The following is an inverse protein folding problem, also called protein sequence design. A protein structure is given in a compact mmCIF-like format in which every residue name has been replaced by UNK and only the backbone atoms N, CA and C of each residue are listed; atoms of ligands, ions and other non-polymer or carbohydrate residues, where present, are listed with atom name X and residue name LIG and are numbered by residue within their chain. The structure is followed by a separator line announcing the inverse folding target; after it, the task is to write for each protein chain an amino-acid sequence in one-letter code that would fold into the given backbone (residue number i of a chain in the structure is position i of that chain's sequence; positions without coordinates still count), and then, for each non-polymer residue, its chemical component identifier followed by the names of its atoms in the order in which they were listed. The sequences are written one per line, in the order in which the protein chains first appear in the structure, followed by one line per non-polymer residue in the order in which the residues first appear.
data_IF_881523690475
#
_entry.id   IF_881523690475
#
_cell.length_a   1.000
_cell.length_b   1.000
_cell.length_c   1.000
_cell.angle_alpha   90.00
_cell.angle_beta   90.00
_cell.angle_gamma   90.00
#
_symmetry.space_group_name_H-M   'P 1'
#
loop_
_entity.id
_entity.type
_entity.pdbx_description
1 polymer ?
#
# COMPACT_ATOMS: atom_id res chain seq x y z
N UNK A 1 16.38 4.03 3.48
CA UNK A 1 16.90 4.31 2.56
C UNK A 1 16.13 3.92 1.02
N UNK A 2 15.52 3.78 -0.37
CA UNK A 2 15.19 4.02 -1.64
C UNK A 2 14.24 2.85 -1.68
N UNK A 3 15.26 1.63 -0.99
CA UNK A 3 14.81 0.38 -1.06
C UNK A 3 13.54 -0.24 -0.05
N UNK A 4 12.99 1.10 0.66
CA UNK A 4 12.29 0.61 1.77
C UNK A 4 10.67 1.99 1.48
N UNK A 5 10.86 2.35 0.54
CA UNK A 5 9.43 2.97 0.37
C UNK A 5 8.56 1.86 -0.61
N UNK A 6 7.19 1.92 -0.47
CA UNK A 6 5.98 1.11 -1.24
C UNK A 6 6.33 1.67 -2.09
N UNK A 7 5.76 0.85 -3.69
CA UNK A 7 5.98 1.00 -4.79
C UNK A 7 4.47 0.79 -5.65
N UNK A 8 3.67 1.99 -5.89
CA UNK A 8 2.52 1.88 -6.49
C UNK A 8 2.57 1.33 -8.19
N UNK A 9 1.56 -0.12 -7.84
CA UNK A 9 1.03 -1.08 -8.54
C UNK A 9 -0.02 -0.86 -9.12
N UNK A 10 -0.73 -0.22 -9.11
CA UNK A 10 -2.13 0.13 -9.59
C UNK A 10 -2.76 1.49 -9.69
N UNK A 11 -2.99 2.47 -10.44
CA UNK A 11 -3.14 2.27 -12.11
C UNK A 11 -1.83 2.11 -12.53
N UNK A 12 -1.45 1.47 -13.70
CA UNK A 12 -0.23 1.30 -14.23
C UNK A 12 0.86 2.66 -14.39
N UNK A 13 2.08 3.26 -14.41
CA UNK A 13 2.67 4.06 -14.46
C UNK A 13 2.83 5.07 -13.67
N UNK A 14 2.41 4.58 -12.23
CA UNK A 14 2.38 5.88 -11.64
C UNK A 14 3.71 5.27 -11.05
N UNK A 15 4.45 6.68 -10.22
CA UNK A 15 6.03 6.88 -9.63
C UNK A 15 5.60 7.48 -8.67
N UNK A 16 6.09 7.51 -7.16
CA UNK A 16 6.84 8.60 -6.30
C UNK A 16 7.82 9.23 -7.34
N UNK A 17 7.59 10.59 -6.50
CA UNK A 17 8.80 12.23 -7.15
C UNK A 17 10.14 11.14 -6.12
N UNK A 18 11.40 11.61 -6.50
CA UNK A 18 12.57 11.84 -5.83
C UNK A 18 12.81 13.09 -4.60
N UNK A 19 12.02 13.25 -4.34
CA UNK A 19 12.32 14.93 -3.29
C UNK A 19 11.46 14.11 -2.23
N UNK A 20 10.32 13.24 -2.10
CA UNK A 20 9.33 13.29 -1.32
C UNK A 20 8.57 11.69 -0.96
N UNK A 21 8.84 11.20 0.26
CA UNK A 21 8.51 9.67 0.33
C UNK A 21 7.19 9.11 0.26
N UNK A 22 6.55 8.17 0.36
CA UNK A 22 5.27 7.81 0.68
C UNK A 22 4.92 8.52 2.45
N UNK A 23 3.75 9.16 2.32
CA UNK A 23 3.49 9.55 3.63
C UNK A 23 4.02 10.72 4.13
N UNK A 24 5.25 10.96 4.08
CA UNK A 24 5.66 12.43 4.67
C UNK A 24 5.08 13.47 4.85
N UNK A 25 4.36 13.99 3.94
CA UNK A 25 3.62 14.92 3.83
C UNK A 25 1.87 15.00 3.10
N UNK A 26 2.34 14.49 1.85
CA UNK A 26 1.46 13.43 1.32
C UNK A 26 2.86 12.66 0.44
N UNK A 27 1.46 11.77 -0.06
CA UNK A 27 2.25 10.86 -1.52
C UNK A 27 2.26 11.23 -2.64
N UNK A 28 3.31 11.70 -2.84
CA UNK A 28 3.42 12.50 -4.34
C UNK A 28 3.38 11.51 -5.57
N UNK A 29 2.62 11.58 -6.08
CA UNK A 29 2.15 10.62 -7.49
C UNK A 29 2.38 11.37 -9.09
N UNK A 30 3.08 10.83 -9.50
CA UNK A 30 3.22 11.23 -11.08
C UNK A 30 3.40 10.14 -11.90
N UNK A 31 3.69 10.44 -13.37
CA UNK A 31 3.34 9.75 -14.56
C UNK A 31 2.47 9.53 -15.26
N UNK A 32 2.50 8.77 -16.64
CA UNK A 32 1.08 8.90 -17.45
C UNK A 32 -0.21 8.27 -16.51
N UNK A 33 0.16 7.34 -15.59
CA UNK A 33 -0.95 6.73 -14.90
C UNK A 33 -1.71 7.83 -13.80
N UNK A 34 -1.10 9.23 -13.78
CA UNK A 34 -1.43 10.17 -13.19
C UNK A 34 -2.33 11.28 -13.28
N UNK A 35 -2.25 11.26 -15.17
CA UNK A 35 -3.03 11.96 -15.55
C UNK A 35 -4.74 11.55 -15.89
N UNK A 36 -5.19 10.31 -15.41
CA UNK A 36 -6.12 9.83 -15.25
C UNK A 36 -6.49 9.59 -14.03
N UNK A 37 -6.29 10.18 -13.21
CA UNK A 37 -6.98 9.84 -11.07
C UNK A 37 -7.81 11.32 -11.20
N UNK A 38 -9.12 10.86 -10.49
CA UNK A 38 -10.14 11.49 -10.08
C UNK A 38 -10.28 11.58 -8.91
N UNK A 39 -10.96 12.31 -8.06
CA UNK A 39 -10.68 12.15 -6.51
C UNK A 39 -11.64 11.15 -6.05
N UNK A 40 -11.81 10.60 -5.44
CA UNK A 40 -11.93 8.89 -4.96
C UNK A 40 -11.41 8.05 -5.52
N UNK A 41 -10.27 7.78 -6.78
CA UNK A 41 -9.78 7.09 -7.50
C UNK A 41 -8.90 6.44 -6.32
N UNK A 42 -8.84 4.96 -6.54
CA UNK A 42 -7.90 3.80 -5.35
C UNK A 42 -6.80 3.90 -6.09
N UNK A 43 -5.31 4.25 -5.27
CA UNK A 43 -3.96 3.91 -5.82
C UNK A 43 -3.46 2.74 -5.04
N UNK A 44 -3.20 1.38 -5.69
CA UNK A 44 -3.05 0.41 -4.49
C UNK A 44 -1.20 0.35 -4.80
N UNK A 45 -0.40 0.16 -3.34
CA UNK A 45 0.73 0.18 -3.25
C UNK A 45 1.31 -1.32 -2.98
N UNK A 46 2.88 -1.82 -3.68
CA UNK A 46 2.93 -3.10 -3.03
C UNK A 46 4.11 -2.26 -1.85
N UNK A 47 3.60 -3.33 -0.49
CA UNK A 47 4.88 -2.69 0.63
C UNK A 47 6.10 -3.53 0.43
N UNK A 48 7.12 -2.85 1.13
CA UNK A 48 8.60 -3.38 0.95
C UNK A 48 9.07 -4.70 1.69
N UNK A 49 8.40 -4.94 2.43
CA UNK A 49 8.53 -6.00 3.21
C UNK A 49 7.67 -6.44 3.27
N UNK A 50 7.19 -7.99 3.08
CA UNK A 50 5.97 -8.88 3.53
C UNK A 50 5.37 -8.56 5.08
N UNK A 51 6.03 -9.13 6.11
CA UNK A 51 6.15 -8.98 7.30
C UNK A 51 5.69 -7.92 7.94
N UNK A 52 6.16 -6.75 7.87
CA UNK A 52 6.30 -5.99 8.32
C UNK A 52 4.45 -5.25 8.53
N UNK A 53 3.56 -5.27 7.11
CA UNK A 53 2.55 -4.86 7.48
C UNK A 53 1.88 -5.35 8.61
N UNK A 54 1.96 -6.93 8.64
CA UNK A 54 1.34 -7.80 9.62
C UNK A 54 1.69 -7.18 11.17
N UNK A 55 2.57 -6.47 11.57
CA UNK A 55 3.11 -5.67 12.79
C UNK A 55 1.94 -4.69 13.00
N UNK A 56 1.79 -4.01 12.12
CA UNK A 56 0.84 -2.89 12.32
C UNK A 56 -0.60 -2.76 12.23
N UNK A 57 -0.92 -3.78 11.52
CA UNK A 57 -2.48 -3.96 10.82
C UNK A 57 -3.24 -5.24 11.60
N UNK A 58 -4.32 -5.37 12.10
CA UNK A 58 -4.71 -6.22 12.80
C UNK A 58 -5.76 -7.38 11.98
N UNK A 59 -6.01 -7.09 10.64
CA UNK A 59 -6.12 -7.75 9.63
C UNK A 59 -5.45 -7.64 8.15
N UNK A 60 -6.28 -9.37 7.27
CA UNK A 60 -5.90 -8.64 6.04
C UNK A 60 -7.10 -8.78 5.54
N UNK A 61 -7.37 -8.31 3.91
CA UNK A 61 -8.19 -8.27 3.33
C UNK A 61 -7.84 -9.42 2.08
N UNK A 62 -8.74 -10.23 1.88
CA UNK A 62 -8.00 -11.49 0.65
C UNK A 62 -9.21 -10.95 -0.24
N UNK A 63 -8.53 -10.43 -1.62
CA UNK A 63 -9.77 -9.72 -2.65
C UNK A 63 -9.40 -11.07 -3.97
N UNK A 64 -10.47 -11.24 -4.64
CA UNK A 64 -10.48 -11.95 -5.88
C UNK A 64 -11.34 -10.72 -6.54
N UNK A 65 -10.70 -10.15 -8.47
CA UNK A 65 -11.40 -9.42 -8.49
C UNK A 65 -11.92 -8.04 -7.89
N UNK A 66 -13.02 -7.76 -7.69
CA UNK A 66 -13.72 -6.64 -7.26
C UNK A 66 -14.16 -7.27 -6.06
N UNK A 67 -14.09 -8.08 -5.80
CA UNK A 67 -14.44 -8.75 -3.93
C UNK A 67 -13.87 -8.94 -3.16
N UNK A 68 -13.94 -8.44 -1.78
CA UNK A 68 -13.27 -9.59 -1.00
C UNK A 68 -14.06 -10.93 0.19
N UNK A 69 -13.15 -11.52 -0.64
CA UNK A 69 -14.01 -13.29 -0.20
C UNK A 69 -13.12 -13.57 1.04
N UNK A 70 -12.43 -13.01 1.75
CA UNK A 70 -12.22 -13.70 3.22
C UNK A 70 -11.62 -12.19 4.08
N UNK A 71 -11.41 -12.11 5.42
CA UNK A 71 -10.98 -11.42 6.14
C UNK A 71 -9.99 -12.16 7.16
N UNK A 72 -8.68 -12.13 6.73
CA UNK A 72 -7.80 -13.03 8.10
C UNK A 72 -7.22 -12.39 9.19
N UNK A 73 -6.98 -12.66 10.16
CA UNK A 73 -6.01 -11.97 10.89
C UNK A 73 -4.86 -12.10 11.01
N UNK A 74 -4.10 -10.76 11.22
CA UNK A 74 -2.35 -10.85 11.54
C UNK A 74 -2.14 -11.11 12.97
N UNK A 75 -0.93 -11.77 12.76
CA UNK A 75 0.09 -11.84 14.10
C UNK A 75 -0.69 -10.44 14.76
N UNK A 76 -0.57 -9.52 14.69
CA UNK A 76 -0.85 -8.53 15.80
C UNK A 76 -2.62 -8.79 15.76
N UNK A 77 -3.58 -9.29 15.44
CA UNK A 77 -4.85 -9.36 15.56
C UNK A 77 -5.11 -10.57 16.36
N UNK A 78 -4.02 -11.41 16.66
CA UNK A 78 -4.24 -12.10 17.51
C UNK A 78 -3.36 -12.47 18.48
N UNK A 79 -3.00 -11.37 19.05
CA UNK A 79 -2.41 -10.69 19.74
C UNK A 79 -0.63 -11.19 20.17
N UNK A 80 -0.05 -12.03 18.74
CA UNK A 80 1.00 -12.54 18.73
C UNK A 80 2.25 -11.37 18.33
N UNK A 81 2.15 -10.15 18.32
CA UNK A 81 3.36 -8.94 18.08
C UNK A 81 3.79 -9.10 19.33
N UNK A 82 5.39 -8.96 19.12
CA UNK A 82 6.32 -8.47 19.96
C UNK A 82 6.20 -7.24 20.02
N UNK A 83 6.17 -6.22 20.57
CA UNK A 83 6.59 -4.44 21.11
C UNK A 83 7.01 -4.53 21.64
#
# INVERSE_FOLDING_TARGET
GRDRLPTPVWPPGLRLTRLEGAGEVQTPLTGPGAAGLAIGDRVWFRHTKAGELCERVNALHLVDGDRVVDVLPTYRGEGRALL
#
